data_IF_382232103664
#
_entry.id   IF_382232103664
#
_cell.length_a   1.000
_cell.length_b   1.000
_cell.length_c   1.000
_cell.angle_alpha   90.00
_cell.angle_beta   90.00
_cell.angle_gamma   90.00
#
_symmetry.space_group_name_H-M   'P 1'
#
loop_
_entity.id
_entity.type
_entity.pdbx_description
1 polymer ?
#
# COMPACT_ATOMS: atom_id res chain seq x y z
N UNK A 1 23.16 -58.53 -0.83
CA UNK A 1 23.00 -56.73 -1.18
C UNK A 1 21.78 -56.06 -1.34
N UNK A 2 21.34 -55.21 -0.71
CA UNK A 2 20.06 -54.38 -0.99
C UNK A 2 20.20 -53.45 -1.81
N UNK A 3 19.24 -53.78 -2.91
CA UNK A 3 19.13 -52.70 -4.11
C UNK A 3 18.71 -51.27 -3.66
N UNK A 4 19.77 -50.35 -4.28
CA UNK A 4 19.41 -49.05 -3.69
C UNK A 4 18.30 -48.57 -4.82
N UNK A 5 17.23 -47.54 -3.90
CA UNK A 5 16.09 -47.36 -4.39
C UNK A 5 16.32 -45.40 -5.00
N UNK A 6 16.56 -45.41 -6.64
CA UNK A 6 16.72 -44.34 -7.60
C UNK A 6 16.07 -43.45 -7.07
N UNK A 7 14.45 -43.68 -6.60
CA UNK A 7 13.65 -42.69 -6.02
C UNK A 7 13.90 -42.03 -4.91
N UNK A 8 14.28 -42.39 -3.96
CA UNK A 8 15.22 -41.70 -3.13
C UNK A 8 16.03 -40.82 -2.98
N UNK A 9 17.05 -41.03 -4.52
CA UNK A 9 18.29 -39.81 -4.86
C UNK A 9 17.68 -38.68 -5.44
N UNK A 10 18.39 -37.85 -5.00
CA UNK A 10 18.05 -36.39 -6.06
C UNK A 10 18.36 -36.60 -7.59
N UNK A 11 17.54 -35.95 -8.35
CA UNK A 11 17.92 -36.14 -9.99
C UNK A 11 19.13 -35.67 -10.63
N UNK A 12 19.70 -35.09 -9.60
CA UNK A 12 21.35 -34.41 -9.67
C UNK A 12 22.74 -35.50 -9.31
N UNK A 13 22.08 -36.41 -8.07
CA UNK A 13 22.87 -37.41 -7.51
C UNK A 13 22.75 -38.44 -8.66
N UNK A 14 21.00 -39.15 -9.22
CA UNK A 14 21.66 -39.87 -10.12
C UNK A 14 21.75 -39.68 -11.75
N UNK A 15 21.85 -38.25 -12.05
CA UNK A 15 22.51 -37.84 -12.81
C UNK A 15 24.01 -37.89 -13.42
N UNK A 16 24.52 -37.93 -12.02
CA UNK A 16 25.94 -38.20 -11.84
C UNK A 16 26.40 -39.55 -11.66
N UNK A 17 25.62 -40.40 -10.63
CA UNK A 17 25.57 -41.85 -10.86
C UNK A 17 25.74 -42.33 -12.46
N UNK A 18 24.46 -42.19 -13.14
CA UNK A 18 24.54 -42.49 -14.75
C UNK A 18 25.73 -42.27 -15.66
N UNK A 19 26.02 -41.13 -15.54
CA UNK A 19 27.07 -40.60 -16.28
C UNK A 19 28.26 -41.50 -15.62
N UNK A 20 29.02 -41.42 -13.76
CA UNK A 20 29.60 -42.37 -13.68
C UNK A 20 30.18 -43.30 -14.21
N UNK A 21 28.77 -44.50 -14.15
CA UNK A 21 28.58 -46.02 -14.63
C UNK A 21 28.66 -45.99 -16.15
N UNK A 22 28.72 -45.35 -16.88
CA UNK A 22 28.52 -45.50 -18.55
C UNK A 22 30.43 -45.26 -18.54
N UNK A 23 30.50 -43.86 -18.55
CA UNK A 23 31.84 -43.68 -18.52
C UNK A 23 32.98 -44.96 -17.70
N UNK A 24 32.74 -45.08 -16.78
CA UNK A 24 33.38 -46.78 -16.17
C UNK A 24 33.19 -47.73 -17.39
N UNK A 25 32.07 -47.73 -17.90
CA UNK A 25 31.97 -49.44 -19.03
C UNK A 25 33.03 -48.51 -20.38
N UNK A 26 32.69 -47.96 -20.59
CA UNK A 26 33.45 -46.59 -22.08
C UNK A 26 35.08 -47.11 -21.09
N UNK A 27 35.46 -46.71 -20.38
CA UNK A 27 36.77 -47.31 -20.04
C UNK A 27 37.05 -48.68 -20.02
N UNK A 28 36.14 -49.98 -19.99
CA UNK A 28 36.42 -50.99 -19.51
C UNK A 28 36.23 -51.81 -19.22
N UNK A 29 35.14 -51.44 -17.82
CA UNK A 29 34.94 -52.64 -16.62
C UNK A 29 33.84 -53.11 -17.48
N UNK A 30 33.59 -54.38 -16.94
CA UNK A 30 32.41 -54.62 -17.22
C UNK A 30 30.85 -54.32 -16.98
N UNK A 31 29.95 -54.10 -17.48
CA UNK A 31 28.50 -53.57 -16.93
C UNK A 31 27.81 -53.64 -16.20
N UNK A 32 27.86 -55.52 -15.61
CA UNK A 32 27.57 -56.29 -14.64
C UNK A 32 28.16 -55.95 -13.28
N UNK A 33 29.59 -55.56 -13.29
CA UNK A 33 30.82 -55.26 -12.17
C UNK A 33 30.09 -53.89 -11.87
N UNK A 34 30.33 -52.64 -12.97
CA UNK A 34 29.90 -51.67 -12.51
C UNK A 34 28.19 -51.34 -11.74
N UNK A 35 27.22 -52.00 -12.53
CA UNK A 35 25.80 -52.17 -11.81
C UNK A 35 26.06 -52.37 -10.11
N UNK A 36 26.13 -53.66 -10.27
CA UNK A 36 26.31 -54.23 -8.81
C UNK A 36 27.19 -53.13 -7.81
N UNK A 37 28.69 -53.12 -8.04
CA UNK A 37 28.94 -51.69 -7.10
C UNK A 37 28.27 -50.46 -6.68
N UNK A 38 27.35 -50.05 -7.71
CA UNK A 38 26.46 -49.17 -7.81
C UNK A 38 25.29 -49.10 -6.71
N UNK A 39 24.55 -50.53 -6.59
CA UNK A 39 23.30 -51.44 -5.98
C UNK A 39 22.18 -51.34 -6.95
N UNK A 40 22.56 -50.50 -8.33
CA UNK A 40 21.30 -51.02 -8.78
C UNK A 40 20.71 -52.05 -9.54
N UNK A 41 19.55 -51.83 -10.55
CA UNK A 41 19.17 -53.38 -11.10
C UNK A 41 20.26 -53.64 -12.74
N UNK A 42 20.49 -54.61 -13.23
CA UNK A 42 21.19 -55.15 -14.11
C UNK A 42 20.75 -54.07 -15.59
N UNK A 43 19.29 -54.10 -15.32
CA UNK A 43 18.92 -53.48 -16.95
C UNK A 43 18.83 -51.96 -16.73
N UNK A 44 19.48 -51.39 -15.50
CA UNK A 44 19.70 -49.80 -15.91
C UNK A 44 21.00 -49.45 -16.38
N UNK A 45 21.94 -50.33 -16.22
CA UNK A 45 23.15 -49.71 -17.10
C UNK A 45 23.29 -49.65 -18.55
N UNK A 46 22.30 -51.14 -18.84
CA UNK A 46 21.95 -51.16 -20.72
C UNK A 46 21.29 -49.75 -20.79
N UNK A 47 20.50 -49.68 -20.06
CA UNK A 47 19.73 -48.24 -20.75
C UNK A 47 20.50 -47.19 -21.01
N UNK A 48 21.25 -46.97 -19.83
CA UNK A 48 22.16 -45.85 -19.78
C UNK A 48 23.04 -45.60 -20.57
N UNK A 49 24.26 -47.21 -20.87
CA UNK A 49 24.85 -46.87 -22.21
C UNK A 49 23.98 -46.64 -23.66
N UNK A 50 22.21 -47.32 -24.07
CA UNK A 50 21.96 -47.04 -24.97
C UNK A 50 21.34 -45.67 -25.21
N UNK A 51 21.50 -44.91 -23.85
CA UNK A 51 21.02 -43.69 -24.24
C UNK A 51 22.21 -42.99 -24.81
N UNK A 52 23.55 -43.12 -23.82
CA UNK A 52 24.77 -43.28 -24.43
C UNK A 52 25.38 -42.76 -25.68
N UNK A 53 25.12 -44.11 -26.41
CA UNK A 53 25.43 -44.37 -27.71
C UNK A 53 24.03 -43.62 -28.21
N UNK A 54 23.14 -43.07 -28.21
CA UNK A 54 22.39 -42.46 -29.03
C UNK A 54 22.38 -40.77 -29.04
N UNK A 55 22.69 -40.32 -27.65
CA UNK A 55 22.86 -39.27 -27.60
C UNK A 55 23.97 -38.45 -26.75
N UNK A 56 25.58 -39.24 -26.61
CA UNK A 56 25.93 -38.73 -25.85
C UNK A 56 25.80 -38.68 -24.38
N UNK A 57 26.91 -38.34 -23.71
CA UNK A 57 26.48 -37.23 -22.14
C UNK A 57 25.09 -36.38 -21.96
N UNK A 58 24.99 -36.12 -22.91
CA UNK A 58 23.47 -34.84 -22.59
C UNK A 58 22.11 -35.91 -22.73
N UNK A 59 22.58 -37.29 -23.44
CA UNK A 59 21.06 -38.59 -23.19
C UNK A 59 21.15 -38.82 -21.61
N UNK A 60 21.96 -38.90 -20.79
CA UNK A 60 22.31 -39.48 -19.66
C UNK A 60 21.75 -37.74 -19.02
N UNK A 61 21.47 -36.58 -19.02
CA UNK A 61 20.86 -35.22 -18.22
C UNK A 61 19.88 -35.64 -17.85
N UNK A 62 19.79 -35.13 -16.15
CA UNK A 62 17.99 -35.54 -15.99
C UNK A 62 17.55 -34.47 -17.02
N UNK A 63 16.13 -34.76 -17.22
CA UNK A 63 15.45 -33.75 -18.17
C UNK A 63 14.65 -33.60 -16.72
N UNK A 64 14.32 -32.05 -16.94
CA UNK A 64 13.12 -31.52 -16.38
C UNK A 64 12.10 -32.66 -16.56
N UNK A 65 11.01 -32.87 -15.46
CA UNK A 65 9.43 -33.34 -15.73
C UNK A 65 9.08 -31.91 -15.76
N UNK A 66 8.23 -32.11 -16.98
CA UNK A 66 7.03 -31.38 -17.22
C UNK A 66 5.49 -31.88 -15.83
N UNK A 67 5.73 -30.39 -15.46
CA UNK A 67 4.43 -30.84 -13.91
C UNK A 67 2.78 -31.10 -14.55
N UNK A 68 2.01 -30.98 -13.93
CA UNK A 68 1.08 -30.84 -14.25
C UNK A 68 0.14 -30.25 -14.97
N UNK A 69 -0.41 -29.86 -16.42
CA UNK A 69 -0.71 -28.85 -17.36
C UNK A 69 -1.19 -27.94 -16.12
N UNK A 70 -1.76 -26.70 -16.72
CA UNK A 70 -1.84 -25.89 -16.50
C UNK A 70 -3.72 -25.79 -16.44
N UNK A 71 -4.71 -25.66 -15.08
CA UNK A 71 -6.31 -26.07 -15.71
C UNK A 71 -6.54 -24.91 -16.63
N UNK A 72 -6.11 -23.39 -16.64
CA UNK A 72 -5.98 -22.41 -17.48
C UNK A 72 -5.45 -22.39 -18.64
N UNK A 73 -6.06 -21.73 -19.86
CA UNK A 73 -4.92 -21.89 -21.11
C UNK A 73 -3.97 -20.45 -20.85
N UNK A 74 -3.20 -20.08 -21.43
CA UNK A 74 -2.83 -18.43 -21.49
C UNK A 74 -3.71 -17.71 -21.83
N UNK A 75 -4.26 -17.89 -22.82
CA UNK A 75 -5.52 -16.89 -23.26
C UNK A 75 -6.10 -16.47 -22.18
N UNK A 76 -6.97 -17.31 -21.52
CA UNK A 76 -7.96 -17.31 -20.53
C UNK A 76 -7.20 -16.50 -19.44
N UNK A 77 -6.01 -17.10 -19.31
CA UNK A 77 -4.95 -16.38 -18.11
C UNK A 77 -4.99 -14.59 -18.33
N UNK A 78 -4.84 -14.37 -19.45
CA UNK A 78 -4.75 -12.81 -20.04
C UNK A 78 -6.12 -12.52 -19.78
N UNK A 79 -7.35 -12.85 -20.47
CA UNK A 79 -8.67 -12.28 -20.33
C UNK A 79 -8.50 -12.18 -18.50
N UNK A 80 -8.89 -13.42 -18.07
CA UNK A 80 -8.91 -12.86 -16.69
C UNK A 80 -8.22 -11.60 -15.80
N UNK A 81 -6.87 -11.68 -16.42
CA UNK A 81 -5.75 -10.24 -15.83
C UNK A 81 -6.87 -9.22 -16.40
N UNK A 82 -7.39 -8.66 -17.50
CA UNK A 82 -7.58 -7.74 -18.07
C UNK A 82 -9.11 -7.47 -17.25
N UNK A 83 -10.06 -8.31 -17.11
CA UNK A 83 -11.08 -8.71 -16.54
C UNK A 83 -10.89 -8.02 -15.09
N UNK A 84 -9.64 -8.46 -14.46
CA UNK A 84 -9.51 -7.84 -12.61
C UNK A 84 -9.19 -6.63 -12.80
N UNK A 85 -8.39 -6.12 -13.85
CA UNK A 85 -7.44 -4.60 -13.58
C UNK A 85 -8.04 -3.98 -14.62
N UNK A 86 -8.95 -3.89 -15.12
CA UNK A 86 -10.35 -2.88 -16.26
C UNK A 86 -11.57 -2.69 -16.25
N UNK A 87 -11.81 -4.03 -14.73
CA UNK A 87 -13.59 -4.50 -14.86
C UNK A 87 -13.90 -4.13 -13.35
N UNK A 88 -14.82 -4.33 -13.23
CA UNK A 88 -15.70 -4.12 -11.72
C UNK A 88 -16.26 -5.63 -11.52
N UNK A 89 -16.56 -6.08 -10.27
CA UNK A 89 -17.12 -7.31 -10.36
C UNK A 89 -18.89 -6.59 -10.41
N UNK A 90 -18.87 -5.61 -10.43
CA UNK A 90 -20.44 -5.30 -10.39
C UNK A 90 -21.10 -5.76 -12.17
N UNK A 91 -19.71 -5.54 -12.66
CA UNK A 91 -20.35 -6.03 -14.66
C UNK A 91 -20.35 -7.21 -14.32
N UNK A 92 -20.29 -8.20 -12.90
CA UNK A 92 -20.20 -9.44 -13.76
C UNK A 92 -21.46 -9.98 -12.59
N UNK A 93 -22.75 -8.93 -12.19
CA UNK A 93 -23.69 -8.99 -11.56
C UNK A 93 -23.41 -9.24 -9.92
N UNK A 94 -22.37 -9.27 -9.17
CA UNK A 94 -21.64 -8.97 -8.07
C UNK A 94 -22.59 -7.41 -6.96
N UNK A 95 -23.34 -7.79 -6.19
CA UNK A 95 -23.41 -6.43 -5.35
C UNK A 95 -21.96 -5.85 -4.58
N UNK A 96 -21.40 -5.85 -5.14
CA UNK A 96 -19.63 -5.59 -4.66
C UNK A 96 -18.98 -5.49 -5.90
N UNK A 97 -17.88 -3.52 -5.11
CA UNK A 97 -17.28 -3.02 -6.05
C UNK A 97 -15.55 -3.98 -5.75
N UNK A 98 -15.49 -4.82 -5.00
CA UNK A 98 -14.29 -4.87 -5.15
C UNK A 98 -14.19 -6.53 -5.18
N UNK A 99 -13.07 -7.13 -6.19
CA UNK A 99 -12.83 -8.49 -6.23
C UNK A 99 -12.00 -8.90 -5.30
N UNK A 100 -12.83 -9.96 -4.52
CA UNK A 100 -12.55 -10.92 -3.50
C UNK A 100 -12.56 -12.54 -4.30
N UNK A 101 -11.60 -13.04 -3.32
CA UNK A 101 -11.13 -14.72 -3.99
C UNK A 101 -12.12 -14.89 -4.48
N UNK A 102 -13.31 -15.05 -3.96
CA UNK A 102 -14.65 -16.10 -4.17
C UNK A 102 -15.15 -15.18 -5.16
N UNK A 103 -15.12 -14.19 -5.34
CA UNK A 103 -15.92 -13.40 -6.72
C UNK A 103 -15.24 -13.94 -7.80
N UNK A 104 -13.18 -13.55 -7.71
CA UNK A 104 -12.67 -13.83 -8.86
C UNK A 104 -13.33 -15.70 -9.38
N UNK A 105 -13.20 -16.76 -8.03
CA UNK A 105 -13.90 -17.72 -8.27
C UNK A 105 -15.35 -17.90 -9.64
N UNK A 106 -16.13 -17.46 -8.72
CA UNK A 106 -17.27 -17.58 -9.39
C UNK A 106 -17.37 -17.38 -11.08
N UNK A 107 -16.50 -15.94 -10.86
CA UNK A 107 -16.35 -15.33 -12.83
C UNK A 107 -15.52 -16.25 -13.40
N UNK A 108 -14.33 -16.74 -12.44
CA UNK A 108 -13.66 -17.90 -13.46
C UNK A 108 -14.62 -18.92 -14.22
N UNK A 109 -15.39 -19.36 -13.41
CA UNK A 109 -16.61 -20.39 -13.68
C UNK A 109 -17.59 -20.03 -14.82
N UNK A 110 -18.01 -18.50 -14.78
CA UNK A 110 -19.22 -18.18 -15.35
C UNK A 110 -18.23 -17.89 -16.77
N UNK A 111 -17.32 -17.39 -17.06
CA UNK A 111 -16.52 -16.98 -18.26
C UNK A 111 -15.65 -18.20 -18.75
N UNK A 112 -15.43 -18.95 -18.20
CA UNK A 112 -14.42 -20.23 -18.72
C UNK A 112 -15.16 -21.67 -18.61
N UNK A 113 -16.23 -21.98 -17.30
CA UNK A 113 -16.55 -22.86 -16.97
C UNK A 113 -15.96 -24.17 -16.84
N UNK A 114 -14.94 -23.50 -15.79
CA UNK A 114 -13.38 -24.03 -15.31
C UNK A 114 -13.84 -23.92 -13.64
N UNK A 115 -13.75 -24.73 -13.19
CA UNK A 115 -14.14 -24.62 -11.54
C UNK A 115 -12.67 -25.07 -10.83
N UNK A 116 -12.32 -23.92 -10.23
CA UNK A 116 -10.87 -23.98 -9.27
C UNK A 116 -11.32 -23.70 -7.53
N UNK A 117 -10.78 -24.24 -6.54
CA UNK A 117 -10.89 -23.75 -5.49
C UNK A 117 -10.12 -22.64 -5.25
N UNK A 118 -10.34 -21.90 -4.37
CA UNK A 118 -9.76 -20.31 -3.77
C UNK A 118 -8.74 -20.03 -3.59
N UNK A 119 -7.91 -21.22 -3.00
CA UNK A 119 -6.22 -21.66 -3.34
C UNK A 119 -5.80 -21.59 -4.84
N UNK A 120 -6.50 -22.44 -5.43
CA UNK A 120 -5.77 -22.36 -6.97
C UNK A 120 -6.27 -21.31 -7.57
N UNK A 121 -7.42 -20.21 -7.29
CA UNK A 121 -7.57 -19.05 -7.42
C UNK A 121 -6.63 -17.89 -7.06
N UNK A 122 -6.48 -18.12 -5.94
CA UNK A 122 -5.10 -17.32 -5.12
C UNK A 122 -3.61 -17.79 -5.23
N UNK A 123 -3.25 -18.65 -6.00
CA UNK A 123 -1.83 -18.76 -6.72
C UNK A 123 -2.09 -18.25 -8.25
N UNK A 124 -2.86 -18.48 -8.89
CA UNK A 124 -3.14 -18.26 -10.01
C UNK A 124 -3.25 -16.11 -10.33
N UNK A 125 -3.68 -16.02 -9.42
CA UNK A 125 -3.77 -14.25 -8.92
C UNK A 125 -2.19 -14.23 -8.54
N UNK A 126 -1.14 -14.65 -7.95
CA UNK A 126 0.33 -14.82 -7.42
C UNK A 126 0.94 -15.26 -8.93
N UNK A 127 0.71 -15.68 -9.76
CA UNK A 127 1.16 -16.05 -10.78
C UNK A 127 1.17 -14.83 -11.99
N UNK A 128 0.21 -14.32 -12.29
CA UNK A 128 -0.42 -12.56 -12.84
C UNK A 128 0.29 -11.56 -11.72
N UNK A 129 1.19 -11.88 -11.30
CA UNK A 129 1.35 -10.52 -10.64
C UNK A 129 0.35 -9.91 -9.85
N UNK A 130 -0.53 -10.23 -9.38
CA UNK A 130 -1.60 -9.50 -9.02
C UNK A 130 -1.64 -10.11 -7.18
N UNK A 131 -1.92 -8.71 -6.66
CA UNK A 131 -1.83 -9.04 -4.87
C UNK A 131 -2.92 -7.82 -4.42
N UNK A 132 -3.20 -8.43 -3.31
CA UNK A 132 -4.03 -8.04 -2.60
C UNK A 132 -3.44 -6.42 -2.45
N UNK A 133 -4.69 -5.10 -2.65
CA UNK A 133 -4.23 -3.55 -2.22
C UNK A 133 -5.31 -3.28 -1.95
N UNK A 134 -5.05 -2.58 -1.22
CA UNK A 134 -5.91 -1.44 -0.07
C UNK A 134 -6.54 -0.25 -1.49
N UNK A 135 -7.93 -0.46 -1.39
CA UNK A 135 -8.21 0.82 -3.16
C UNK A 135 -8.16 1.73 -2.22
N UNK A 136 -7.71 2.83 -3.15
CA UNK A 136 -8.21 4.47 -3.17
C UNK A 136 -9.30 4.94 -3.08
N UNK A 137 -10.30 5.04 -2.39
CA UNK A 137 -12.00 5.88 -2.63
C UNK A 137 -11.11 7.39 -2.93
N UNK A 138 -12.02 7.64 -4.22
CA UNK A 138 -12.16 8.92 -4.81
C UNK A 138 -13.68 9.06 -4.80
N UNK A 139 -13.87 10.39 -4.56
CA UNK A 139 -14.96 10.44 -4.29
C UNK A 139 -15.58 10.99 -6.33
N UNK A 140 -17.39 10.51 -6.34
CA UNK A 140 -17.48 10.57 -7.78
C UNK A 140 -17.40 12.53 -8.26
N UNK A 141 -17.80 12.73 -7.29
CA UNK A 141 -17.56 14.21 -7.19
C UNK A 141 -16.27 15.52 -8.11
N UNK A 142 -14.97 14.91 -7.49
CA UNK A 142 -13.82 14.73 -7.99
C UNK A 142 -13.57 14.99 -9.73
N UNK A 143 -13.26 16.41 -10.07
CA UNK A 143 -12.47 16.52 -11.28
C UNK A 143 -11.65 16.67 -11.39
N UNK A 144 -11.52 15.31 -12.18
CA UNK A 144 -9.91 15.15 -12.79
C UNK A 144 -8.99 16.40 -13.70
N UNK A 145 -9.54 16.87 -14.58
CA UNK A 145 -9.27 18.17 -15.48
C UNK A 145 -8.65 19.03 -13.87
N UNK A 146 -9.77 19.49 -12.92
CA UNK A 146 -9.24 20.30 -12.29
C UNK A 146 -8.00 20.04 -11.49
N UNK A 147 -8.08 19.09 -10.96
CA UNK A 147 -7.02 17.94 -10.45
C UNK A 147 -5.39 18.28 -11.69
N UNK A 148 -5.54 18.09 -12.45
CA UNK A 148 -4.84 18.53 -13.25
C UNK A 148 -4.10 19.69 -13.75
N UNK A 149 -5.10 20.74 -13.88
CA UNK A 149 -4.89 22.04 -13.98
C UNK A 149 -4.39 22.08 -12.82
N UNK A 150 -4.49 21.82 -11.49
CA UNK A 150 -3.73 22.65 -10.46
C UNK A 150 -2.29 22.47 -10.41
N UNK A 151 -2.41 20.66 -10.92
CA UNK A 151 -0.59 20.54 -10.29
C UNK A 151 0.25 21.11 -11.51
N UNK A 152 -0.55 20.94 -12.86
CA UNK A 152 0.25 20.96 -13.60
C UNK A 152 0.21 22.95 -14.08
N UNK A 153 -0.50 23.93 -13.49
CA UNK A 153 -0.80 25.21 -13.83
C UNK A 153 -0.56 25.97 -12.26
N UNK A 154 -1.72 25.61 -11.93
CA UNK A 154 -1.72 26.60 -10.39
C UNK A 154 -0.93 26.46 -9.43
N UNK A 155 -0.43 25.31 -8.86
CA UNK A 155 0.31 25.00 -8.09
C UNK A 155 2.05 25.59 -8.29
N UNK A 156 2.53 25.13 -9.75
CA UNK A 156 3.67 25.86 -10.14
C UNK A 156 3.91 27.67 -10.02
N UNK A 157 2.83 27.75 -10.37
CA UNK A 157 2.45 29.60 -10.43
C UNK A 157 2.50 29.71 -8.60
N UNK A 158 1.80 28.98 -7.60
CA UNK A 158 1.94 29.56 -6.35
C UNK A 158 3.34 29.33 -6.19
N UNK A 159 3.38 28.00 -6.49
CA UNK A 159 5.41 27.94 -5.72
C UNK A 159 6.74 29.38 -6.06
N UNK A 160 6.32 29.51 -7.65
CA UNK A 160 7.16 30.26 -8.24
C UNK A 160 6.92 31.47 -7.43
N UNK A 161 5.79 32.25 -7.38
CA UNK A 161 5.48 32.97 -6.54
C UNK A 161 5.72 33.60 -5.29
N UNK A 162 6.18 31.84 -4.40
CA UNK A 162 6.33 32.09 -2.57
C UNK A 162 7.54 32.35 -2.73
N UNK A 163 8.61 31.57 -4.46
CA UNK A 163 10.13 32.07 -4.26
C UNK A 163 10.38 32.93 -4.51
N UNK A 164 9.49 33.40 -4.79
CA UNK A 164 10.13 35.47 -5.77
C UNK A 164 9.61 36.33 -4.28
N UNK A 165 9.03 36.13 -3.21
CA UNK A 165 8.55 36.51 -1.99
C UNK A 165 9.09 36.15 -1.03
N UNK A 166 9.83 35.28 -1.31
CA UNK A 166 10.49 34.39 0.08
C UNK A 166 9.12 33.64 0.61
N UNK A 167 7.81 33.68 0.58
CA UNK A 167 7.00 32.96 1.63
C UNK A 167 7.50 31.56 1.52
N UNK A 168 6.62 31.36 3.05
CA UNK A 168 6.98 29.48 3.51
C UNK A 168 5.08 29.26 2.51
N UNK A 169 4.88 28.13 1.89
CA UNK A 169 3.73 27.52 1.67
C UNK A 169 2.89 26.54 2.94
N UNK A 170 2.42 26.39 3.29
CA UNK A 170 1.68 25.94 4.23
C UNK A 170 0.19 25.05 3.91
N UNK A 171 0.18 23.95 4.13
CA UNK A 171 -1.18 22.88 3.73
C UNK A 171 -1.60 22.44 5.15
N UNK A 172 -3.33 23.27 5.10
CA UNK A 172 -3.77 23.37 6.22
C UNK A 172 -4.55 22.77 6.02
N UNK A 173 -5.55 21.95 7.41
CA UNK A 173 -6.75 21.06 7.38
C UNK A 173 -7.14 20.80 8.88
N UNK A 174 -8.63 21.08 8.99
CA UNK A 174 -9.25 20.40 10.02
C UNK A 174 -10.13 19.03 10.02
N UNK A 175 -9.57 18.30 11.20
CA UNK A 175 -10.17 17.23 11.68
C UNK A 175 -10.64 17.19 12.85
N UNK A 176 -11.64 15.90 13.22
CA UNK A 176 -12.01 15.58 14.63
C UNK A 176 -11.85 14.04 14.58
N UNK A 177 -11.18 13.82 15.89
CA UNK A 177 -10.77 12.79 16.44
C UNK A 177 -12.53 12.64 17.53
N UNK A 178 -12.17 11.19 17.19
CA UNK A 178 -13.36 10.45 18.14
C UNK A 178 -12.87 9.63 19.32
N UNK A 179 -13.27 9.47 20.75
CA UNK A 179 -12.96 8.43 21.84
C UNK A 179 -13.10 6.96 21.14
N UNK A 180 -14.04 6.84 20.71
CA UNK A 180 -14.31 5.01 20.03
C UNK A 180 -13.78 5.02 18.50
N UNK A 181 -12.73 5.86 18.72
CA UNK A 181 -11.69 5.51 17.14
C UNK A 181 -10.33 4.41 17.79
N UNK A 182 -10.25 3.37 17.73
CA UNK A 182 -9.71 1.95 18.15
C UNK A 182 -8.64 1.31 16.60
N UNK A 183 -6.86 1.72 16.52
CA UNK A 183 -6.91 0.67 15.47
C UNK A 183 -5.45 0.27 15.97
N UNK A 184 -4.94 -0.87 15.41
CA UNK A 184 -3.78 -1.86 15.85
C UNK A 184 -4.38 -3.10 16.25
N UNK A 185 -3.25 -3.66 16.57
CA UNK A 185 -3.57 -5.05 17.08
C UNK A 185 -2.48 -5.24 18.68
N UNK A 186 -3.04 -6.30 19.37
CA UNK A 186 -2.15 -6.38 20.14
C UNK A 186 -2.24 -7.93 20.59
N UNK A 187 -0.85 -8.64 21.54
CA UNK A 187 -0.76 -10.10 21.81
C UNK A 187 -1.64 -10.50 22.53
N UNK A 188 -2.26 -11.71 21.93
CA UNK A 188 -2.56 -12.52 23.22
C UNK A 188 -2.54 -14.14 22.64
N UNK A 189 -2.96 -15.13 23.58
CA UNK A 189 -2.90 -16.42 23.53
C UNK A 189 -3.60 -16.58 22.48
N UNK A 190 -3.18 -17.77 21.33
CA UNK A 190 -3.94 -17.69 19.77
C UNK A 190 -5.38 -18.30 20.01
N UNK A 191 -6.20 -17.92 19.36
CA UNK A 191 -7.57 -18.16 19.78
C UNK A 191 -8.34 -17.82 20.83
N UNK A 192 -7.43 -16.34 21.05
CA UNK A 192 -8.50 -15.92 22.65
C UNK A 192 -8.22 -14.23 22.43
N UNK A 193 -9.56 -13.77 21.98
CA UNK A 193 -9.57 -12.56 21.43
C UNK A 193 -9.71 -11.72 22.54
N UNK A 194 -8.29 -10.66 23.15
CA UNK A 194 -8.35 -9.99 24.10
C UNK A 194 -9.68 -8.39 24.38
N UNK A 195 -9.59 -8.44 25.22
CA UNK A 195 -10.96 -7.67 25.93
C UNK A 195 -9.96 -6.30 26.47
N UNK A 196 -10.24 -5.07 25.53
CA UNK A 196 -9.79 -3.80 26.34
C UNK A 196 -10.90 -3.19 26.57
N UNK A 197 -10.86 -2.88 27.75
CA UNK A 197 -12.66 -2.40 28.50
C UNK A 197 -12.20 -0.22 28.33
N UNK A 198 -12.88 -0.47 27.26
CA UNK A 198 -13.62 0.98 26.74
C UNK A 198 -14.74 1.51 27.57
N UNK A 199 -14.83 3.30 27.77
CA UNK A 199 -16.68 3.90 28.24
C UNK A 199 -17.28 3.76 26.76
N UNK A 200 -18.51 3.33 26.90
CA UNK A 200 -20.08 3.54 26.31
C UNK A 200 -20.06 4.54 25.96
N UNK A 201 -19.49 6.21 26.29
CA UNK A 201 -19.83 7.59 26.25
C UNK A 201 -18.66 8.12 24.82
N UNK A 202 -19.13 8.83 23.74
CA UNK A 202 -18.47 9.15 22.30
C UNK A 202 -17.99 10.52 22.95
N UNK A 203 -16.47 11.07 23.13
CA UNK A 203 -16.36 12.38 22.84
C UNK A 203 -15.59 12.83 21.74
N UNK A 204 -15.66 13.57 21.70
CA UNK A 204 -15.16 14.17 19.91
C UNK A 204 -13.90 15.37 20.52
N UNK A 205 -13.01 15.80 20.18
CA UNK A 205 -11.67 17.23 20.26
C UNK A 205 -11.81 17.35 18.45
N UNK A 206 -12.17 18.85 18.28
CA UNK A 206 -11.67 19.01 17.30
C UNK A 206 -10.72 20.26 16.97
N UNK A 207 -9.91 19.85 15.52
CA UNK A 207 -8.69 20.70 15.44
C UNK A 207 -8.59 21.12 14.06
N UNK A 208 -7.32 22.01 13.83
CA UNK A 208 -7.14 22.84 12.65
C UNK A 208 -5.41 22.61 13.02
N UNK A 209 -4.84 22.39 11.61
CA UNK A 209 -3.48 22.55 11.34
C UNK A 209 -2.97 23.24 10.11
N UNK A 210 -1.72 23.42 10.24
CA UNK A 210 -1.10 23.69 8.83
C UNK A 210 0.44 23.61 9.13
N UNK A 211 0.96 22.74 8.01
CA UNK A 211 2.34 21.74 7.94
C UNK A 211 2.71 22.34 6.44
N UNK A 212 4.15 22.67 6.47
CA UNK A 212 5.13 23.19 5.65
C UNK A 212 6.00 22.11 4.78
N UNK A 213 7.11 22.27 3.79
CA UNK A 213 7.37 20.64 3.05
C UNK A 213 8.93 20.96 4.28
N UNK A 214 9.23 22.27 4.67
CA UNK A 214 10.52 22.01 6.05
C UNK A 214 10.17 21.30 7.36
N UNK A 215 9.02 20.85 7.22
CA UNK A 215 8.69 20.25 8.79
C UNK A 215 7.93 21.24 9.87
N UNK A 216 8.01 22.44 9.68
CA UNK A 216 6.82 23.06 10.60
C UNK A 216 5.59 22.78 10.52
N UNK A 217 5.01 23.17 11.38
CA UNK A 217 3.28 22.66 12.31
C UNK A 217 3.37 23.76 13.12
N UNK A 218 2.06 24.20 12.61
CA UNK A 218 0.95 25.14 13.40
C UNK A 218 -0.07 24.17 13.43
N UNK A 219 -0.80 24.42 14.85
CA UNK A 219 -2.57 24.14 15.28
C UNK A 219 -2.66 24.43 16.67
N UNK A 220 -4.00 24.24 16.30
CA UNK A 220 -4.79 24.98 17.29
C UNK A 220 -6.33 24.01 17.87
N UNK A 221 -6.42 23.62 19.07
CA UNK A 221 -7.66 22.79 19.46
C UNK A 221 -8.56 23.17 19.22
N UNK A 222 -9.73 23.33 18.93
CA UNK A 222 -11.21 23.92 18.87
C UNK A 222 -12.20 23.36 19.63
N UNK A 223 -12.40 24.14 20.71
CA UNK A 223 -13.78 23.55 21.21
C UNK A 223 -15.08 23.27 21.29
N UNK A 224 -15.24 23.63 19.59
CA UNK A 224 -16.57 23.30 19.09
C UNK A 224 -16.58 23.19 17.84
N UNK A 225 -17.57 23.84 16.78
CA UNK A 225 -17.59 23.34 15.61
C UNK A 225 -16.48 24.12 14.61
N UNK A 226 -15.80 24.35 13.99
CA UNK A 226 -15.09 25.17 12.60
C UNK A 226 -16.23 26.10 12.17
N UNK A 227 -15.60 27.61 12.87
CA UNK A 227 -16.45 28.67 12.62
C UNK A 227 -15.57 29.31 11.59
N UNK A 228 -15.95 30.57 10.57
CA UNK A 228 -15.37 32.03 10.62
C UNK A 228 -14.80 32.28 11.39
N UNK A 229 -14.73 33.22 12.56
CA UNK A 229 -14.24 33.41 13.47
C UNK A 229 -13.20 32.67 13.67
N UNK A 230 -13.12 31.53 14.26
CA UNK A 230 -12.05 30.11 14.62
C UNK A 230 -11.19 30.26 13.78
N UNK A 231 -11.45 29.94 12.19
CA UNK A 231 -10.49 29.98 11.05
C UNK A 231 -9.81 31.45 11.33
N UNK A 232 -10.31 32.77 11.17
CA UNK A 232 -9.43 33.56 11.37
C UNK A 232 -8.66 33.72 12.59
N UNK A 233 -9.11 33.22 13.89
CA UNK A 233 -8.05 33.28 15.05
C UNK A 233 -6.67 32.23 14.46
N UNK A 234 -7.01 31.07 13.70
CA UNK A 234 -6.39 30.56 13.13
C UNK A 234 -5.12 30.61 12.37
N UNK A 235 -5.48 31.60 11.37
CA UNK A 235 -4.79 32.36 10.55
C UNK A 235 -3.94 33.60 11.28
N UNK A 236 -4.76 34.64 12.45
CA UNK A 236 -3.13 35.33 12.76
C UNK A 236 -2.63 34.63 13.71
N UNK A 237 -2.74 33.26 14.52
CA UNK A 237 -1.69 32.20 15.05
C UNK A 237 -1.18 32.13 13.85
N UNK A 238 -1.11 31.65 13.06
CA UNK A 238 0.09 31.26 11.89
C UNK A 238 0.62 32.25 11.29
N UNK A 239 0.00 33.26 10.74
CA UNK A 239 1.42 34.83 10.56
C UNK A 239 2.08 34.98 12.00
N UNK A 240 1.33 35.45 13.00
CA UNK A 240 2.00 36.02 14.14
C UNK A 240 3.37 35.79 14.54
N UNK A 241 4.10 36.77 14.34
CA UNK A 241 6.00 36.39 14.74
C UNK A 241 6.66 35.92 13.28
N UNK A 242 5.92 36.17 12.13
CA UNK A 242 6.73 35.80 11.17
C UNK A 242 7.68 36.82 10.33
N UNK A 243 8.75 36.90 9.74
CA UNK A 243 9.28 37.45 8.92
C UNK A 243 8.90 37.99 7.98
N UNK A 244 8.59 36.13 7.24
CA UNK A 244 7.89 36.33 5.29
C UNK A 244 6.80 35.85 5.52
N UNK A 245 6.01 36.34 4.27
CA UNK A 245 4.55 36.22 4.00
C UNK A 245 4.26 34.18 4.38
N UNK A 246 3.29 34.17 4.33
CA UNK A 246 2.80 32.79 4.16
C UNK A 246 1.56 32.69 3.23
N UNK A 247 1.82 31.34 2.75
CA UNK A 247 1.34 31.15 1.42
C UNK A 247 0.15 29.77 2.06
N UNK A 248 -0.79 29.87 2.46
CA UNK A 248 -1.79 29.07 2.78
C UNK A 248 -2.92 27.76 1.60
N UNK A 249 -2.72 26.64 1.73
CA UNK A 249 -3.21 25.93 0.97
C UNK A 249 -4.03 25.20 1.75
N UNK A 250 -5.50 25.51 1.38
CA UNK A 250 -6.99 24.49 1.93
C UNK A 250 -7.78 24.21 1.17
N UNK A 251 -8.43 23.44 1.56
CA UNK A 251 -9.76 22.65 0.67
C UNK A 251 -10.62 24.06 0.53
N UNK A 252 -12.05 23.34 0.12
CA UNK A 252 -13.25 24.30 -0.58
C UNK A 252 -13.79 24.54 0.59
N UNK A 253 -13.68 24.21 1.64
CA UNK A 253 -14.49 24.38 2.33
C UNK A 253 -15.36 25.98 2.66
N UNK A 254 -16.87 25.97 2.90
CA UNK A 254 -17.84 27.01 2.87
C UNK A 254 -16.78 28.26 3.89
N UNK A 255 -16.22 27.80 5.07
CA UNK A 255 -15.58 28.61 6.02
C UNK A 255 -14.44 29.37 5.76
N UNK A 256 -13.47 28.48 4.85
CA UNK A 256 -12.93 29.35 4.64
C UNK A 256 -12.59 30.61 3.04
N UNK A 257 -13.86 30.52 2.77
CA UNK A 257 -14.43 31.46 1.66
C UNK A 257 -15.18 32.50 1.93
N UNK A 258 -15.58 32.11 3.08
CA UNK A 258 -16.36 33.47 4.31
C UNK A 258 -15.75 34.52 3.61
N UNK A 259 -16.91 35.49 3.96
CA UNK A 259 -16.64 37.21 3.30
C UNK A 259 -15.53 38.00 4.42
N UNK A 260 -16.10 37.30 5.52
CA UNK A 260 -15.26 37.90 6.81
C UNK A 260 -13.57 37.15 6.87
N UNK A 261 -13.16 35.89 6.16
CA UNK A 261 -12.06 35.45 5.76
C UNK A 261 -11.41 36.34 4.81
N UNK A 262 -12.24 36.09 3.57
CA UNK A 262 -11.33 37.21 2.62
C UNK A 262 -11.50 38.87 2.98
N UNK A 263 -11.81 39.55 3.84
CA UNK A 263 -11.73 40.48 4.11
C UNK A 263 -10.42 40.20 4.96
N UNK A 264 -10.24 39.71 6.25
CA UNK A 264 -9.28 39.01 6.91
C UNK A 264 -7.65 39.44 6.24
N UNK A 265 -8.03 38.59 4.87
CA UNK A 265 -6.52 38.04 4.20
C UNK A 265 -6.60 39.47 3.24
N UNK A 266 -7.15 40.16 2.92
CA UNK A 266 -6.87 41.75 2.24
C UNK A 266 -6.54 42.57 3.14
N UNK A 267 -6.97 42.19 4.69
CA UNK A 267 -6.23 43.17 5.11
C UNK A 267 -4.31 43.28 5.52
N UNK A 268 -4.05 41.75 6.07
CA UNK A 268 -2.99 40.88 5.75
C UNK A 268 -2.37 40.61 4.53
N UNK A 269 -2.26 41.01 3.72
CA UNK A 269 -2.54 40.78 2.19
C UNK A 269 -0.37 40.81 1.89
N UNK A 270 0.31 41.47 2.77
CA UNK A 270 1.66 41.43 2.64
C UNK A 270 2.26 40.33 3.35
N UNK A 271 1.25 39.78 4.68
CA UNK A 271 1.65 38.09 4.99
C UNK A 271 0.82 36.83 4.42
N UNK A 272 -0.09 37.29 4.42
CA UNK A 272 -0.93 36.12 3.78
C UNK A 272 -1.62 36.22 2.74
N UNK A 273 -1.31 35.28 1.86
CA UNK A 273 -2.16 34.86 0.70
C UNK A 273 -2.77 33.34 0.74
N UNK A 274 -4.19 33.12 0.65
CA UNK A 274 -5.06 32.08 0.35
C UNK A 274 -5.18 30.94 -0.43
N UNK A 275 -4.97 30.03 -0.94
CA UNK A 275 -5.26 29.14 -1.97
C UNK A 275 -6.14 28.26 -1.65
N UNK A 276 -6.88 27.73 -2.79
CA UNK A 276 -7.56 26.40 -2.85
C UNK A 276 -7.18 25.18 -3.47
N UNK A 277 -7.33 24.09 -2.93
CA UNK A 277 -7.13 22.69 -3.01
C UNK A 277 -8.31 22.51 -4.48
N UNK A 278 -8.35 21.69 -5.31
CA UNK A 278 -9.62 21.43 -6.28
C UNK A 278 -10.33 20.38 -5.82
N UNK A 279 -11.75 20.47 -5.50
CA UNK A 279 -12.75 20.10 -4.99
C UNK A 279 -13.04 18.63 -4.59
N UNK A 280 -12.64 17.77 -3.63
CA UNK A 280 -12.79 16.65 -3.47
C UNK A 280 -11.36 15.51 -3.50
N UNK A 281 -10.42 16.66 -3.45
CA UNK A 281 -8.99 15.55 -3.78
C UNK A 281 -8.28 16.04 -2.45
N UNK A 282 -8.58 15.50 -1.08
CA UNK A 282 -7.87 15.08 0.02
C UNK A 282 -6.65 14.44 -0.27
N UNK A 283 -6.17 13.98 -0.74
CA UNK A 283 -4.95 12.84 -1.18
C UNK A 283 -3.83 14.03 -1.90
N UNK A 284 -4.47 15.39 -2.03
CA UNK A 284 -3.14 16.29 -2.37
C UNK A 284 -3.02 17.37 -1.16
N UNK A 285 -3.86 16.86 -0.07
CA UNK A 285 -3.22 17.45 1.31
C UNK A 285 -2.22 16.61 2.09
N UNK A 286 -1.02 17.17 2.70
CA UNK A 286 -0.11 16.48 3.37
C UNK A 286 -0.88 16.29 4.64
N UNK A 287 -1.70 17.81 4.98
CA UNK A 287 -1.66 17.60 6.62
C UNK A 287 -3.47 16.76 7.02
N UNK A 288 -3.64 16.12 6.08
CA UNK A 288 -4.48 15.04 6.08
C UNK A 288 -3.34 13.73 6.88
N UNK A 289 -2.65 13.58 6.54
CA UNK A 289 -1.64 12.67 7.01
C UNK A 289 -0.92 13.05 8.54
N UNK A 290 -0.84 14.25 8.92
CA UNK A 290 -1.04 14.43 10.45
C UNK A 290 -2.07 13.81 11.16
N UNK A 291 -3.09 14.08 10.56
CA UNK A 291 -4.60 12.69 11.38
C UNK A 291 -4.42 11.97 11.48
N UNK A 292 -4.28 11.04 10.32
CA UNK A 292 -3.58 9.50 10.31
C UNK A 292 -2.58 9.25 11.38
N UNK A 293 -1.52 10.10 11.38
CA UNK A 293 -0.64 10.01 12.28
C UNK A 293 -1.17 10.09 13.81
N UNK A 294 -1.30 10.97 14.05
CA UNK A 294 -2.30 11.19 15.47
C UNK A 294 -3.37 10.45 15.47
N UNK A 295 -4.54 9.41 14.96
CA UNK A 295 -5.67 8.84 15.15
C UNK A 295 -4.54 7.36 15.17
N UNK A 296 -4.02 6.64 14.26
CA UNK A 296 -3.09 5.39 14.58
C UNK A 296 -1.68 5.32 14.93
N UNK A 297 -1.20 6.42 15.40
CA UNK A 297 0.01 6.38 16.53
C UNK A 297 -0.28 6.35 18.29
N UNK A 298 -0.98 7.63 18.03
CA UNK A 298 -1.82 7.40 19.81
C UNK A 298 -3.48 7.37 20.05
N UNK A 299 -4.32 8.05 19.42
CA UNK A 299 -5.44 7.89 20.39
C UNK A 299 -5.90 6.51 20.02
N UNK A 300 -5.77 6.06 19.23
CA UNK A 300 -6.55 5.09 18.61
C UNK A 300 -5.85 3.70 19.18
N UNK A 301 -4.75 4.13 20.04
CA UNK A 301 -4.60 3.14 20.67
C UNK A 301 -4.42 3.11 22.16
N UNK A 302 -5.15 3.67 22.88
CA UNK A 302 -4.88 4.69 23.86
C UNK A 302 -6.51 4.16 24.43
N UNK A 303 -6.93 3.95 25.62
CA UNK A 303 -8.09 3.85 26.45
C UNK A 303 -8.99 5.09 26.89
N UNK A 304 -9.57 5.50 26.77
CA UNK A 304 -9.78 7.15 26.84
C UNK A 304 -11.50 7.29 28.03
N UNK A 305 -11.04 7.22 28.84
CA UNK A 305 -12.27 7.71 29.86
C UNK A 305 -12.97 9.33 30.05
N UNK A 306 -13.07 10.32 29.11
CA UNK A 306 -13.02 11.37 29.61
C UNK A 306 -13.03 12.74 28.73
N UNK A 307 -13.84 13.48 28.24
CA UNK A 307 -13.54 14.72 27.23
C UNK A 307 -12.20 15.10 27.60
N UNK A 308 -11.60 15.59 28.76
CA UNK A 308 -10.31 16.26 29.15
C UNK A 308 -9.22 15.09 28.85
N UNK A 309 -9.21 14.25 28.82
CA UNK A 309 -8.49 13.17 28.75
C UNK A 309 -8.02 13.54 27.47
N UNK A 310 -9.38 13.07 26.22
CA UNK A 310 -9.09 12.54 24.88
C UNK A 310 -8.63 14.21 24.53
N UNK A 311 -9.11 15.12 24.65
CA UNK A 311 -8.00 16.77 24.41
C UNK A 311 -6.86 16.87 24.93
N UNK A 312 -6.31 16.53 26.02
CA UNK A 312 -5.31 16.33 26.80
C UNK A 312 -4.14 15.68 25.92
N UNK A 313 -4.61 14.35 25.55
CA UNK A 313 -3.76 13.26 24.87
C UNK A 313 -3.69 13.97 23.35
N UNK A 314 -4.48 14.22 22.75
CA UNK A 314 -4.37 15.01 21.42
C UNK A 314 -3.79 16.19 21.01
N UNK A 315 -3.68 16.92 22.24
CA UNK A 315 -2.73 18.19 22.61
C UNK A 315 -1.64 17.65 22.32
N UNK A 316 -1.12 16.65 23.45
CA UNK A 316 0.25 16.11 23.89
C UNK A 316 1.01 15.42 22.03
N UNK A 317 0.05 14.92 21.80
CA UNK A 317 0.31 13.93 19.94
C UNK A 317 1.00 15.42 19.36
N UNK A 318 -0.11 16.18 18.94
CA UNK A 318 0.69 17.43 18.01
C UNK A 318 1.51 18.00 18.53
N UNK A 319 1.58 18.72 19.83
CA UNK A 319 2.80 19.32 20.24
C UNK A 319 4.33 17.98 20.13
N UNK A 320 3.74 17.39 20.28
CA UNK A 320 5.22 16.04 19.73
C UNK A 320 5.85 16.11 18.49
N UNK A 321 4.62 16.09 17.55
CA UNK A 321 4.59 16.14 15.96
C UNK A 321 5.14 17.11 15.81
N UNK A 322 4.96 18.58 16.22
CA UNK A 322 5.40 19.73 15.79
C UNK A 322 6.74 19.55 16.01
N UNK A 323 7.63 19.11 17.33
CA UNK A 323 9.20 19.35 17.51
C UNK A 323 9.87 18.11 16.45
N UNK A 324 8.93 17.12 15.71
CA UNK A 324 9.49 15.95 15.03
C UNK A 324 9.50 16.62 13.52
N UNK A 325 10.08 17.88 13.13
CA UNK A 325 9.98 17.89 11.53
C UNK A 325 10.90 17.43 10.66
N UNK A 326 11.30 15.96 10.98
CA UNK A 326 11.71 14.95 9.95
C UNK A 326 10.60 13.84 9.93
N UNK A 327 9.63 13.83 10.98
CA UNK A 327 8.31 12.95 10.55
C UNK A 327 7.04 13.87 9.57
N UNK A 328 6.84 15.19 9.88
CA UNK A 328 6.05 16.17 9.17
C UNK A 328 7.01 16.32 7.24
N UNK A 329 8.29 16.30 7.48
CA UNK A 329 8.91 16.18 6.15
C UNK A 329 9.00 14.58 5.51
N UNK A 330 8.49 13.87 6.00
CA UNK A 330 7.93 12.65 5.54
C UNK A 330 6.78 12.39 4.81
N UNK A 331 6.13 13.00 5.18
CA UNK A 331 4.15 13.27 5.08
C UNK A 331 4.20 13.71 3.36
N UNK A 332 5.42 14.91 3.06
CA UNK A 332 5.57 15.61 2.04
C UNK A 332 6.04 14.31 0.59
N UNK A 333 6.57 13.22 1.15
CA UNK A 333 7.13 12.09 0.55
C UNK A 333 6.21 10.58 -0.14
N UNK A 334 4.67 11.71 0.06
CA UNK A 334 4.08 10.57 -0.55
C UNK A 334 3.43 10.54 -1.63
N UNK A 335 3.41 9.28 -2.39
CA UNK A 335 3.40 9.16 -3.59
C UNK A 335 2.47 10.24 -4.47
N UNK A 336 1.40 10.54 -3.77
CA UNK A 336 0.76 11.58 -4.05
C UNK A 336 0.68 13.17 -4.06
N UNK A 337 1.86 12.92 -3.38
CA UNK A 337 2.42 14.27 -2.66
C UNK A 337 3.67 14.99 -3.34
N UNK A 338 4.26 13.71 -4.01
CA UNK A 338 5.86 14.23 -4.82
C UNK A 338 5.30 15.96 -5.46
N UNK A 339 4.16 16.09 -6.05
CA UNK A 339 4.29 17.52 -6.84
C UNK A 339 5.27 18.39 -6.19
N UNK A 340 4.86 18.35 -4.53
CA UNK A 340 5.27 19.70 -3.64
C UNK A 340 6.55 20.12 -3.50
N UNK A 341 7.07 18.75 -3.46
CA UNK A 341 9.11 18.40 -3.69
C UNK A 341 9.42 18.17 -4.63
N UNK A 342 9.27 18.38 -5.60
CA UNK A 342 9.31 17.50 -7.16
C UNK A 342 9.70 18.96 -8.19
#
# INVERSE_FOLDING_TARGET
MKLLDGRKLSHEALEQLRINAVLRVEAGESPESVIKSIGFQRVCIYRWIAAYRSGGIEALRAKKLNGRPPILTGEQLMKLFSVITDETPEQYKFPFALWTISIIRDVVRQLFNVRLSEVSVWRTMKKLGLTPQRPLRRAYQQKTEAVQQFLSDEFPKIRDRAKLLGASIYWGDEASIRSDYHSGTTWAVKGNTPIVKTTGARFKVNMISAIDARGNMRFMIIEHSLTVDVFIEFLRRLITGRNAPVFLIVDGHPVHRGKKVKQFVSEHADQLELYYLPGYSPELNPDELVWNHVKNQTVGKMTITGPDQLKAIVHSALRRLSKLPHIIRQFFHAPDLLYIVS
#
